data_IF_736979254620
#
_entry.id   IF_736979254620
#
_cell.length_a   1.000
_cell.length_b   1.000
_cell.length_c   1.000
_cell.angle_alpha   90.00
_cell.angle_beta   90.00
_cell.angle_gamma   90.00
#
_symmetry.space_group_name_H-M   'P 1'
#
loop_
_entity.id
_entity.type
_entity.pdbx_description
1 polymer ?
#
# COMPACT_ATOMS: atom_id res chain seq x y z
N UNK A 1 -17.28 27.26 -2.58
CA UNK A 1 -16.33 26.37 -2.82
C UNK A 1 -16.43 24.59 -2.53
N UNK A 2 -16.58 23.61 -3.26
CA UNK A 2 -16.35 22.69 -2.51
C UNK A 2 -15.74 22.21 -1.70
N UNK A 3 -15.79 21.44 -0.71
CA UNK A 3 -14.76 21.25 0.41
C UNK A 3 -13.86 19.95 -0.06
N UNK A 4 -12.54 20.18 -0.58
CA UNK A 4 -12.27 18.84 -1.47
C UNK A 4 -11.57 17.54 -0.32
N UNK A 5 -12.38 17.27 0.55
CA UNK A 5 -11.99 16.31 1.78
C UNK A 5 -11.45 14.93 1.05
N UNK A 6 -11.18 14.73 -0.05
CA UNK A 6 -10.73 13.73 -0.73
C UNK A 6 -9.85 13.70 -1.86
N UNK A 7 -8.54 13.11 -1.74
CA UNK A 7 -7.16 13.95 -2.58
C UNK A 7 -6.50 12.78 -2.98
N UNK A 8 -5.84 12.86 -3.92
CA UNK A 8 -4.75 11.70 -4.30
C UNK A 8 -3.05 13.26 -4.46
N UNK A 9 -2.13 11.92 -3.78
CA UNK A 9 -1.14 13.15 -3.86
C UNK A 9 0.15 11.97 -4.04
N UNK A 10 1.22 12.67 -4.16
CA UNK A 10 2.35 11.67 -3.87
C UNK A 10 3.44 12.09 -2.88
N UNK A 11 3.68 10.42 -2.15
CA UNK A 11 5.03 10.92 -1.07
C UNK A 11 5.53 11.69 -0.65
N UNK A 12 5.90 12.67 0.01
CA UNK A 12 7.37 13.68 -0.07
C UNK A 12 8.24 12.98 0.67
N UNK A 13 7.48 12.87 2.14
CA UNK A 13 8.45 12.24 3.28
C UNK A 13 7.87 10.73 3.92
N UNK A 14 8.19 10.63 4.93
CA UNK A 14 8.09 8.87 5.59
C UNK A 14 8.50 8.65 6.47
N UNK A 15 7.86 8.61 7.90
CA UNK A 15 8.57 8.68 9.16
C UNK A 15 7.83 7.20 9.48
N UNK A 16 8.74 6.48 9.62
CA UNK A 16 9.01 4.92 9.94
C UNK A 16 8.48 4.83 11.17
N UNK A 17 9.04 5.87 12.12
CA UNK A 17 8.66 5.56 13.39
C UNK A 17 7.26 5.70 14.14
N UNK A 18 6.63 6.67 13.75
CA UNK A 18 5.46 7.29 13.90
C UNK A 18 4.46 6.51 13.10
N UNK A 19 4.59 5.80 11.65
CA UNK A 19 3.39 5.78 11.10
C UNK A 19 2.57 6.58 9.76
N UNK A 20 3.92 7.70 9.66
CA UNK A 20 3.39 9.27 9.22
C UNK A 20 4.49 9.10 7.78
N UNK A 21 3.49 10.49 7.39
CA UNK A 21 3.68 10.71 5.76
C UNK A 21 3.42 12.20 5.37
N UNK A 22 4.14 12.72 4.59
CA UNK A 22 3.94 13.98 4.23
C UNK A 22 3.30 13.20 2.47
N UNK A 23 2.43 14.61 2.27
CA UNK A 23 2.04 14.34 1.02
C UNK A 23 2.04 15.48 0.17
N UNK A 24 2.61 15.54 -1.26
CA UNK A 24 2.72 16.78 -2.18
C UNK A 24 1.60 16.52 -2.96
N UNK A 25 0.80 17.33 -3.47
CA UNK A 25 -0.23 17.92 -4.63
C UNK A 25 -0.10 18.78 -5.44
N UNK A 26 0.20 18.05 -6.63
CA UNK A 26 0.95 18.26 -8.15
C UNK A 26 -0.25 19.36 -8.30
N UNK A 27 -1.71 18.89 -8.44
CA UNK A 27 -2.63 20.16 -8.62
C UNK A 27 -2.99 21.44 -7.83
N UNK A 28 -2.01 21.68 -7.23
CA UNK A 28 -2.49 22.61 -5.85
C UNK A 28 -0.81 23.35 -5.67
N UNK A 29 -0.39 23.91 -6.77
CA UNK A 29 0.88 24.72 -6.79
C UNK A 29 2.00 24.07 -6.27
N UNK A 30 2.32 22.18 -6.22
CA UNK A 30 3.20 21.26 -5.13
C UNK A 30 2.73 21.93 -3.82
N UNK A 31 1.82 22.18 -3.22
CA UNK A 31 1.41 22.14 -1.50
C UNK A 31 1.48 20.96 -1.54
N UNK A 32 2.18 20.78 0.04
CA UNK A 32 3.13 19.91 0.88
C UNK A 32 2.29 19.68 2.16
N UNK A 33 1.62 18.61 2.46
CA UNK A 33 0.75 18.80 3.35
C UNK A 33 1.79 18.76 4.97
N UNK A 34 1.38 18.70 5.90
CA UNK A 34 2.04 18.02 7.46
C UNK A 34 2.30 16.77 7.05
N UNK A 35 2.56 16.03 8.33
CA UNK A 35 2.54 14.42 8.37
C UNK A 35 1.09 14.11 8.77
N UNK A 36 0.98 13.39 8.67
CA UNK A 36 -0.13 12.43 8.02
C UNK A 36 -0.16 11.11 8.35
N UNK A 37 -1.34 10.27 9.31
CA UNK A 37 -1.10 9.27 9.79
C UNK A 37 -1.89 8.37 8.63
N UNK A 38 -0.72 7.10 8.32
CA UNK A 38 -0.93 6.40 6.82
C UNK A 38 -2.27 5.11 8.26
N UNK A 39 -3.14 4.72 7.38
CA UNK A 39 -4.15 3.56 7.91
C UNK A 39 -3.71 2.62 8.30
N UNK A 40 -3.59 2.48 9.40
CA UNK A 40 -2.80 0.96 10.02
C UNK A 40 -3.84 -0.62 9.29
N UNK A 41 -4.70 -0.52 9.19
CA UNK A 41 -5.46 -1.56 8.76
C UNK A 41 -5.46 -2.44 9.64
N UNK A 42 -6.11 -1.95 11.09
CA UNK A 42 -5.93 -3.13 12.33
C UNK A 42 -4.63 -3.43 12.27
N UNK A 43 -3.70 -2.85 12.24
CA UNK A 43 -1.93 -2.92 12.80
C UNK A 43 -0.61 -3.96 11.98
N UNK A 44 -1.87 -3.59 10.28
CA UNK A 44 -0.94 -4.31 9.14
C UNK A 44 0.19 -2.75 8.88
N UNK A 45 1.06 -3.14 9.12
CA UNK A 45 2.97 -2.31 8.73
C UNK A 45 2.98 -2.49 7.35
N UNK A 46 2.81 -1.72 6.48
CA UNK A 46 3.06 -1.32 5.33
C UNK A 46 3.38 -0.12 4.65
N UNK A 47 4.30 0.78 4.78
CA UNK A 47 4.24 1.77 4.72
C UNK A 47 4.41 2.47 2.72
N UNK A 48 3.53 3.52 2.71
CA UNK A 48 4.04 3.82 1.02
C UNK A 48 5.58 4.61 0.95
N UNK A 49 6.12 4.25 -0.36
CA UNK A 49 7.32 4.74 -0.57
C UNK A 49 6.96 6.29 -1.18
N UNK A 50 8.52 7.20 -0.93
CA UNK A 50 8.30 8.11 -1.40
C UNK A 50 7.98 8.23 -3.30
N UNK A 51 7.50 9.24 -3.78
CA UNK A 51 7.06 9.55 -4.88
C UNK A 51 5.72 8.47 -5.46
N UNK A 52 5.13 7.97 -4.91
CA UNK A 52 4.38 6.96 -4.88
C UNK A 52 3.01 7.58 -4.36
N UNK A 53 1.93 7.51 -5.64
CA UNK A 53 0.35 7.83 -5.10
C UNK A 53 -0.09 7.34 -4.28
N UNK A 54 -1.01 8.17 -3.61
CA UNK A 54 -1.66 7.92 -2.59
C UNK A 54 -3.27 8.57 -2.43
N UNK A 55 -3.78 7.69 -1.67
CA UNK A 55 -5.59 8.54 -1.26
C UNK A 55 -5.31 9.02 0.17
N UNK A 56 -5.84 10.05 0.24
CA UNK A 56 -5.33 11.14 1.53
C UNK A 56 -7.20 11.13 1.43
N UNK A 57 -7.69 11.34 2.69
CA UNK A 57 -8.92 11.87 3.30
C UNK A 57 -8.77 12.84 4.11
N UNK A 58 -9.04 14.14 4.28
CA UNK A 58 -8.84 15.19 5.00
C UNK A 58 -9.85 15.00 5.74
N UNK A 59 -9.93 15.67 6.98
CA UNK A 59 -10.87 15.62 8.19
C UNK A 59 -11.77 17.28 7.63
N UNK A 60 -13.01 17.11 8.00
CA UNK A 60 -13.83 18.15 7.77
C UNK A 60 -14.09 19.49 8.60
N UNK A 61 -12.93 19.58 9.76
CA UNK A 61 -12.57 20.26 10.52
C UNK A 61 -11.01 21.16 10.38
N UNK A 62 -10.73 20.63 9.01
CA UNK A 62 -9.67 21.41 8.60
C UNK A 62 -9.08 20.61 7.90
N UNK A 63 -8.83 21.11 6.35
CA UNK A 63 -7.11 20.80 5.54
C UNK A 63 -5.71 20.36 6.21
N UNK A 64 -5.59 20.92 7.19
CA UNK A 64 -4.49 20.64 7.93
C UNK A 64 -4.54 19.47 8.78
N UNK A 65 -5.51 18.39 8.80
CA UNK A 65 -5.51 16.78 9.22
C UNK A 65 -6.18 15.92 8.34
N UNK A 66 -5.37 14.81 7.82
CA UNK A 66 -6.30 14.01 7.01
C UNK A 66 -5.25 12.32 7.35
N UNK A 67 -5.67 11.77 7.03
CA UNK A 67 -5.28 10.23 7.22
C UNK A 67 -5.13 9.46 5.49
N UNK A 68 -4.10 8.96 5.50
CA UNK A 68 -3.53 8.49 4.36
C UNK A 68 -3.83 7.22 4.19
N UNK A 69 -4.67 6.88 3.21
CA UNK A 69 -5.41 5.39 3.42
C UNK A 69 -4.38 4.35 2.54
N UNK A 70 -3.15 4.86 1.62
CA UNK A 70 -2.00 4.20 0.66
C UNK A 70 -2.07 4.15 -0.57
N UNK A 71 -1.64 3.13 -1.05
CA UNK A 71 -1.37 3.18 -2.08
C UNK A 71 -2.77 2.83 -3.25
N UNK A 72 -3.01 3.27 -4.62
CA UNK A 72 -4.26 2.90 -5.03
C UNK A 72 -3.63 2.06 -6.36
N UNK A 73 -4.45 2.10 -7.04
CA UNK A 73 -4.34 1.12 -8.66
C UNK A 73 -4.49 2.35 -9.52
N UNK A 74 -3.92 2.46 -10.81
CA UNK A 74 -3.50 2.73 -11.61
C UNK A 74 -2.39 2.59 -13.06
N UNK A 75 -2.40 3.73 -14.04
CA UNK A 75 -1.45 3.38 -15.17
C UNK A 75 0.03 2.58 -14.23
N UNK A 76 0.45 3.40 -13.04
CA UNK A 76 1.75 3.49 -13.09
C UNK A 76 1.81 2.37 -11.78
N UNK A 77 1.04 2.88 -11.03
CA UNK A 77 1.00 1.04 -9.50
C UNK A 77 -0.43 0.45 -10.36
N UNK A 78 0.51 -1.00 -11.09
CA UNK A 78 -0.42 -1.88 -11.50
C UNK A 78 -0.35 -3.32 -10.93
N UNK A 79 -2.01 -3.97 -10.52
CA UNK A 79 -1.51 -5.07 -9.69
C UNK A 79 -0.79 -6.01 -10.34
N UNK A 80 0.11 -6.62 -9.64
CA UNK A 80 1.34 -7.68 -10.58
C UNK A 80 0.89 -9.20 -11.01
N UNK A 81 -0.62 -9.31 -10.32
CA UNK A 81 -1.15 -10.52 -10.72
C UNK A 81 -2.67 -10.09 -10.81
N UNK A 82 -3.25 -9.80 -11.77
CA UNK A 82 -4.94 -9.59 -11.80
C UNK A 82 -5.64 -10.51 -12.97
N UNK A 83 -6.15 -11.59 -12.37
CA UNK A 83 -7.75 -11.95 -12.86
C UNK A 83 -8.56 -12.65 -11.72
N UNK A 84 -9.60 -13.27 -12.54
CA UNK A 84 -10.88 -13.58 -11.44
C UNK A 84 -10.57 -14.53 -10.32
N UNK A 85 -10.83 -14.59 -9.47
CA UNK A 85 -10.39 -15.54 -7.76
C UNK A 85 -8.95 -15.32 -7.44
N UNK A 86 -8.42 -14.75 -7.75
CA UNK A 86 -7.10 -13.99 -7.68
C UNK A 86 -6.81 -13.40 -6.02
N UNK A 87 -6.42 -13.66 -5.03
CA UNK A 87 -5.75 -13.05 -3.66
C UNK A 87 -4.41 -12.58 -4.12
N UNK A 88 -3.95 -11.31 -3.56
CA UNK A 88 -2.14 -10.79 -3.19
C UNK A 88 -2.02 -10.42 -2.83
N UNK A 89 -1.45 -10.84 -1.61
CA UNK A 89 -0.26 -9.68 -0.85
C UNK A 89 1.10 -9.96 -0.30
N UNK A 90 1.70 -8.73 -1.37
CA UNK A 90 2.77 -8.62 -1.61
C UNK A 90 3.17 -8.25 0.26
N UNK A 91 4.33 -8.65 -0.24
CA UNK A 91 5.00 -8.29 1.80
C UNK A 91 6.00 -7.11 1.76
N UNK A 92 6.95 -7.49 0.09
CA UNK A 92 8.23 -6.59 -0.10
C UNK A 92 7.93 -5.63 -0.43
N UNK A 93 8.61 -4.70 -0.10
CA UNK A 93 8.80 -3.26 -0.96
C UNK A 93 8.39 -3.31 -2.85
N UNK A 94 8.90 -4.42 -3.19
CA UNK A 94 9.39 -4.65 -4.28
C UNK A 94 8.25 -6.02 -4.77
N UNK A 95 7.38 -5.70 -5.99
CA UNK A 95 6.48 -6.41 -6.84
C UNK A 95 7.26 -7.80 -6.68
N UNK A 96 6.81 -9.50 -6.04
CA UNK A 96 7.23 -10.49 -6.40
C UNK A 96 8.25 -10.60 -5.74
N UNK A 97 9.21 -9.84 -4.61
CA UNK A 97 9.93 -10.51 -4.08
C UNK A 97 9.28 -11.11 -2.67
N UNK A 98 8.45 -10.80 -2.40
CA UNK A 98 7.90 -11.69 -1.48
C UNK A 98 6.26 -11.88 -1.38
N UNK A 99 5.84 -12.61 -1.11
CA UNK A 99 4.40 -12.55 -1.21
C UNK A 99 3.61 -14.00 -0.19
N UNK A 100 1.97 -13.13 0.09
CA UNK A 100 1.18 -14.58 -0.23
C UNK A 100 0.21 -14.56 -1.22
N UNK A 101 -0.26 -15.62 -1.41
CA UNK A 101 -1.31 -15.65 -3.39
C UNK A 101 -2.20 -16.51 -2.95
N UNK A 102 -3.23 -16.66 -3.32
CA UNK A 102 -4.13 -17.56 -3.20
C UNK A 102 -4.39 -17.48 -5.23
N UNK A 103 -4.04 -18.40 -6.03
CA UNK A 103 -3.97 -18.51 -7.45
C UNK A 103 -5.46 -19.05 -8.13
N UNK A 104 -6.39 -19.12 -6.97
CA UNK A 104 -7.59 -19.81 -7.60
C UNK A 104 -7.82 -20.98 -7.44
N UNK A 105 -6.46 -22.26 -7.07
CA UNK A 105 -6.81 -23.70 -6.41
C UNK A 105 -5.57 -23.73 -5.43
N UNK A 106 -4.28 -22.76 -5.45
CA UNK A 106 -3.38 -23.24 -4.48
C UNK A 106 -3.22 -21.83 -3.51
N UNK A 107 -2.83 -22.23 -2.45
CA UNK A 107 -2.26 -20.97 -1.46
C UNK A 107 -0.72 -21.26 -1.63
N UNK A 108 -0.25 -20.05 -1.80
CA UNK A 108 1.63 -19.93 -2.21
C UNK A 108 1.96 -18.98 -0.99
N UNK A 109 3.14 -19.02 -0.95
CA UNK A 109 4.25 -18.65 -0.13
C UNK A 109 5.66 -18.12 -0.90
N UNK A 110 5.51 -16.91 -0.92
CA UNK A 110 7.30 -16.96 -1.70
C UNK A 110 7.93 -15.73 -0.70
N UNK A 111 8.75 -16.36 -0.28
CA UNK A 111 9.98 -15.42 0.42
C UNK A 111 11.29 -14.89 -1.14
N UNK A 112 11.64 -13.89 -0.63
CA UNK A 112 12.84 -13.38 -1.38
C UNK A 112 13.84 -14.50 -2.08
N UNK A 113 14.19 -15.19 -0.86
CA UNK A 113 15.36 -16.22 -0.98
C UNK A 113 15.38 -17.62 -1.82
N UNK A 114 13.79 -17.74 -1.68
CA UNK A 114 13.44 -19.18 -2.30
C UNK A 114 12.38 -18.82 -3.27
N UNK A 115 12.09 -19.70 -4.04
CA UNK A 115 10.99 -20.21 -4.85
C UNK A 115 9.79 -19.96 -4.15
N UNK A 116 8.72 -19.81 -5.05
CA UNK A 116 6.98 -19.91 -4.66
C UNK A 116 7.06 -21.28 -3.91
N UNK A 117 6.43 -21.25 -2.91
CA UNK A 117 5.93 -23.09 -2.42
C UNK A 117 4.69 -22.73 -1.88
N UNK A 118 3.98 -23.86 -2.23
CA UNK A 118 2.46 -24.44 -2.04
C UNK A 118 2.13 -24.53 -0.39
N UNK A 119 0.91 -24.24 -0.03
CA UNK A 119 0.88 -24.65 1.14
C UNK A 119 0.50 -26.08 0.94
N UNK A 120 0.68 -26.83 0.11
CA UNK A 120 0.41 -28.69 -0.29
C UNK A 120 1.95 -28.90 0.98
N UNK A 121 2.80 -28.42 -0.52
CA UNK A 121 4.42 -28.70 0.23
C UNK A 121 4.84 -28.50 1.08
N UNK A 122 4.41 -27.47 1.77
CA UNK A 122 4.51 -27.25 3.47
C UNK A 122 4.00 -28.38 4.41
N UNK A 123 3.09 -28.63 4.27
CA UNK A 123 2.16 -30.00 5.22
C UNK A 123 2.74 -31.20 4.60
N UNK A 124 3.24 -31.36 3.35
CA UNK A 124 3.72 -32.78 3.25
C UNK A 124 5.40 -32.88 3.84
N UNK A 125 5.98 -31.53 3.92
CA UNK A 125 7.14 -31.45 4.91
C UNK A 125 6.75 -31.64 6.29
N UNK A 126 5.79 -32.03 6.86
CA UNK A 126 5.84 -32.36 8.29
C UNK A 126 5.78 -33.81 8.47
N UNK A 127 6.91 -34.50 7.72
CA UNK A 127 6.93 -35.91 8.66
C UNK A 127 7.86 -35.85 9.11
#
# INVERSE_FOLDING_TARGET
MAERLIRVGRVSSVDHSRGMVSVTYTNLDDSTTGEFPVFSFTDEYKMPGIGQEVLVLHLSNGQSAGIVMGRIWNGENQPPKSRESVFRKEFGSIYGEAYMEYDGENIVFKDKNIGPVTLRELLDCKC
#
